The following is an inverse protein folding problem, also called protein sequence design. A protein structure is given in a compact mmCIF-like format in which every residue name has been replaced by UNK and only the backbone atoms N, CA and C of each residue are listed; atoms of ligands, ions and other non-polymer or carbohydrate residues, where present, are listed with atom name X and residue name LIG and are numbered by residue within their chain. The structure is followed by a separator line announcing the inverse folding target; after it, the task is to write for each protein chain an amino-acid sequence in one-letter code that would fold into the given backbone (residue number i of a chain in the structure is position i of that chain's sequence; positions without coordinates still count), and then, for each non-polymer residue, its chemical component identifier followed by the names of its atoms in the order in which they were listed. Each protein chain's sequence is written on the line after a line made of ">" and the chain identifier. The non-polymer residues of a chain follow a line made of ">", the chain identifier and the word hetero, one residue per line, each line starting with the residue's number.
data_IF_744758180144
#
_entry.id   IF_744758180144
#
_cell.length_a   1.000
_cell.length_b   1.000
_cell.length_c   1.000
_cell.angle_alpha   90.00
_cell.angle_beta   90.00
_cell.angle_gamma   90.00
#
_symmetry.space_group_name_H-M   'P 1'
#
loop_
_entity.id
_entity.type
_entity.pdbx_description
1 polymer ?
#
# COMPACT_ATOMS: atom_id res chain seq x y z
N UNK A 1 -8.15 -28.10 9.91
CA UNK A 1 -8.59 -27.29 9.05
C UNK A 1 -10.14 -26.80 9.65
N UNK A 2 -10.08 -25.52 9.72
CA UNK A 2 -11.82 -24.82 10.08
C UNK A 2 -12.12 -24.18 8.66
N UNK A 3 -13.39 -24.39 8.92
CA UNK A 3 -14.05 -24.10 7.51
C UNK A 3 -13.21 -22.62 6.80
N UNK A 4 -13.82 -22.07 7.56
CA UNK A 4 -13.45 -20.37 7.63
C UNK A 4 -11.91 -20.04 7.41
N UNK A 5 -11.63 -21.02 8.38
CA UNK A 5 -9.44 -21.07 8.40
C UNK A 5 -9.14 -21.08 6.23
N UNK A 6 -9.69 -22.09 5.87
CA UNK A 6 -9.55 -22.73 4.44
C UNK A 6 -10.43 -21.69 3.06
N UNK A 7 -11.28 -20.85 3.57
CA UNK A 7 -12.09 -19.54 3.05
C UNK A 7 -11.42 -18.64 3.18
N UNK A 8 -10.61 -17.73 4.34
CA UNK A 8 -9.68 -16.78 4.48
C UNK A 8 -8.64 -17.21 3.52
N UNK A 9 -7.71 -18.48 3.23
CA UNK A 9 -6.60 -18.64 3.04
C UNK A 9 -6.77 -18.45 0.76
N UNK A 10 -7.97 -19.04 0.77
CA UNK A 10 -8.21 -18.72 -0.69
C UNK A 10 -8.60 -17.64 -1.03
N UNK A 11 -9.48 -16.70 -0.23
CA UNK A 11 -9.43 -14.98 -0.60
C UNK A 11 -7.65 -14.48 -0.33
N UNK A 12 -6.85 -14.72 0.58
CA UNK A 12 -5.62 -14.33 0.64
C UNK A 12 -4.78 -14.93 -0.51
N UNK A 13 -4.58 -15.87 -1.06
CA UNK A 13 -4.07 -16.30 -2.47
C UNK A 13 -4.55 -15.85 -3.49
N UNK A 14 -6.00 -15.22 -3.95
CA UNK A 14 -6.51 -14.86 -4.80
C UNK A 14 -5.99 -13.36 -4.85
N UNK A 15 -6.33 -12.92 -3.96
CA UNK A 15 -5.88 -11.45 -3.61
C UNK A 15 -4.27 -10.83 -3.78
N UNK A 16 -3.85 -11.43 -3.56
CA UNK A 16 -1.80 -11.17 -4.16
C UNK A 16 -2.12 -12.05 -5.41
N UNK A 17 -2.34 -13.03 -5.94
CA UNK A 17 -2.44 -13.38 -7.24
C UNK A 17 -2.80 -11.72 -7.92
N UNK A 18 -3.97 -11.75 -8.07
CA UNK A 18 -4.54 -10.18 -8.27
C UNK A 18 -3.53 -9.32 -8.54
N UNK A 19 -2.97 -9.22 -7.15
CA UNK A 19 -1.76 -8.07 -6.86
C UNK A 19 -0.84 -8.08 -7.55
N UNK A 20 -0.21 -8.97 -7.87
CA UNK A 20 0.81 -9.52 -8.53
C UNK A 20 0.87 -9.49 -10.15
N UNK A 21 0.06 -10.27 -10.42
CA UNK A 21 -0.66 -10.32 -12.12
C UNK A 21 -1.03 -8.69 -13.04
N UNK A 22 -1.69 -8.08 -12.11
CA UNK A 22 -1.86 -6.66 -12.20
C UNK A 22 -2.96 -7.08 -13.01
N UNK A 23 -3.87 -7.54 -12.94
CA UNK A 23 -4.81 -7.79 -14.07
C UNK A 23 -6.11 -6.46 -13.31
N UNK A 24 -5.71 -5.78 -12.46
CA UNK A 24 -6.68 -4.73 -11.81
C UNK A 24 -5.31 -3.84 -11.32
N UNK A 25 -6.05 -2.82 -10.96
CA UNK A 25 -5.31 -1.80 -10.26
C UNK A 25 -4.83 -2.26 -8.97
N UNK A 26 -3.80 -2.67 -8.34
CA UNK A 26 -3.43 -2.84 -7.24
C UNK A 26 -3.96 -2.42 -5.83
N UNK A 27 -4.46 -1.11 -5.25
CA UNK A 27 -5.30 -0.70 -4.69
C UNK A 27 -6.56 -1.21 -4.81
N UNK A 28 -7.41 -1.33 -5.94
CA UNK A 28 -8.61 -2.56 -6.13
C UNK A 28 -9.06 -3.55 -5.72
N UNK A 29 -7.74 -4.66 -6.19
CA UNK A 29 -7.15 -5.48 -5.95
C UNK A 29 -6.96 -6.13 -4.05
N UNK A 30 -6.60 -5.12 -3.26
CA UNK A 30 -6.23 -5.20 -2.13
C UNK A 30 -7.64 -4.88 -1.56
N UNK A 31 -8.41 -4.01 -1.73
CA UNK A 31 -9.34 -3.72 -1.46
C UNK A 31 -10.18 -4.51 -1.75
N UNK A 32 -10.69 -5.41 -2.81
CA UNK A 32 -11.24 -6.28 -2.92
C UNK A 32 -11.26 -7.54 -1.95
N UNK A 33 -10.31 -7.82 -1.79
CA UNK A 33 -9.61 -8.85 -0.66
C UNK A 33 -10.20 -8.70 0.70
N UNK A 34 -9.94 -7.35 1.20
CA UNK A 34 -10.78 -7.27 2.67
C UNK A 34 -12.53 -7.21 2.21
N UNK A 35 -12.78 -6.67 1.19
CA UNK A 35 -14.37 -6.40 1.39
C UNK A 35 -14.91 -8.20 1.36
N UNK A 36 -14.13 -9.14 0.70
CA UNK A 36 -14.49 -10.67 0.72
C UNK A 36 -14.36 -11.23 1.94
N UNK A 37 -13.23 -11.09 2.73
CA UNK A 37 -12.94 -11.30 4.07
C UNK A 37 -14.38 -10.64 4.91
N UNK A 38 -14.79 -9.63 4.98
CA UNK A 38 -16.16 -8.94 5.70
C UNK A 38 -16.75 -9.58 5.21
N UNK A 39 -17.30 -9.99 3.96
CA UNK A 39 -18.56 -10.22 3.64
C UNK A 39 -18.51 -11.79 3.87
N UNK A 40 -17.81 -12.40 3.82
CA UNK A 40 -17.42 -14.14 4.25
C UNK A 40 -18.17 -14.23 5.97
N UNK A 41 -17.97 -13.07 6.81
CA UNK A 41 -17.55 -13.10 8.30
C UNK A 41 -16.80 -13.47 8.62
N UNK A 42 -15.48 -14.06 7.95
CA UNK A 42 -14.06 -13.80 8.76
C UNK A 42 -13.79 -12.92 9.92
N UNK A 43 -13.60 -11.84 9.21
CA UNK A 43 -13.35 -10.56 10.61
C UNK A 43 -14.54 -9.06 10.11
N UNK A 44 -14.56 -8.96 11.69
CA UNK A 44 -15.55 -7.52 11.02
C UNK A 44 -14.86 -6.28 11.02
N UNK A 45 -15.89 -5.43 10.10
CA UNK A 45 -15.46 -4.20 9.51
C UNK A 45 -14.68 -3.12 10.51
N UNK A 46 -14.96 -3.09 12.02
CA UNK A 46 -14.35 -2.35 12.51
C UNK A 46 -12.79 -2.96 12.83
N UNK A 47 -12.67 -4.12 12.73
CA UNK A 47 -11.45 -4.71 13.14
C UNK A 47 -10.42 -4.88 11.78
N UNK A 48 -10.99 -4.40 10.68
CA UNK A 48 -10.44 -4.43 9.48
C UNK A 48 -9.44 -2.99 9.65
N UNK A 49 -10.15 -1.87 10.11
CA UNK A 49 -9.83 -0.42 9.90
C UNK A 49 -8.93 -0.61 10.75
N UNK A 50 -8.83 -1.25 12.11
CA UNK A 50 -7.54 -1.36 13.17
C UNK A 50 -6.20 -1.96 12.51
N UNK A 51 -6.62 -2.86 11.79
CA UNK A 51 -5.29 -3.60 11.35
C UNK A 51 -4.68 -2.62 10.03
N UNK A 52 -5.21 -1.40 9.70
CA UNK A 52 -4.65 -0.43 9.05
C UNK A 52 -3.44 0.27 9.50
N UNK A 53 -2.30 0.39 9.49
CA UNK A 53 -1.26 1.14 10.16
C UNK A 53 -1.51 2.61 9.36
N UNK A 54 -1.80 3.38 10.23
CA UNK A 54 -2.14 4.74 9.95
C UNK A 54 -0.68 5.53 9.86
N UNK A 55 -0.01 4.66 10.84
CA UNK A 55 1.23 5.90 10.99
C UNK A 55 2.03 5.76 9.41
N UNK A 56 2.11 4.65 9.01
CA UNK A 56 2.75 4.34 7.70
C UNK A 56 1.85 4.98 6.99
N UNK A 57 0.92 4.77 6.49
CA UNK A 57 0.48 5.46 5.54
C UNK A 57 0.12 7.04 5.62
N UNK A 58 0.23 7.78 6.34
CA UNK A 58 0.55 8.97 7.15
C UNK A 58 2.09 9.36 6.57
N UNK A 59 3.00 8.64 7.18
CA UNK A 59 4.71 8.68 6.54
C UNK A 59 4.72 8.68 5.31
N UNK A 60 4.10 7.60 4.93
CA UNK A 60 4.13 7.58 3.18
C UNK A 60 4.08 8.59 2.52
N UNK A 61 2.76 9.17 2.77
CA UNK A 61 1.60 10.44 2.14
C UNK A 61 3.04 11.36 2.49
N UNK A 62 3.43 11.92 3.63
CA UNK A 62 4.15 13.05 3.75
C UNK A 62 5.67 12.69 3.18
N UNK A 63 6.56 11.95 3.04
CA UNK A 63 6.89 11.67 2.29
C UNK A 63 6.85 11.41 0.75
N UNK A 64 5.83 11.68 0.23
CA UNK A 64 5.62 11.93 -1.07
C UNK A 64 5.51 13.09 -1.28
N UNK A 65 4.81 14.21 -0.26
CA UNK A 65 4.60 15.31 -0.54
C UNK A 65 5.89 16.43 -0.24
N UNK A 66 6.73 15.87 0.56
CA UNK A 66 7.96 16.60 0.54
C UNK A 66 8.97 16.36 -0.84
N UNK A 67 8.87 14.97 -1.04
CA UNK A 67 9.29 14.23 -2.35
C UNK A 67 8.96 15.26 -3.88
N UNK A 68 7.41 16.33 -3.62
CA UNK A 68 7.35 16.47 -4.52
C UNK A 68 7.60 17.95 -4.44
N UNK A 69 7.59 18.65 -3.21
CA UNK A 69 8.61 20.07 -3.35
C UNK A 69 9.75 19.77 -3.48
N UNK A 70 10.70 19.27 -2.86
CA UNK A 70 12.17 19.24 -2.87
C UNK A 70 12.32 19.15 -4.32
N UNK A 71 12.02 18.23 -5.31
CA UNK A 71 12.00 18.31 -6.66
C UNK A 71 11.95 19.42 -7.27
N UNK A 72 10.52 20.61 -6.48
CA UNK A 72 10.41 21.42 -7.77
C UNK A 72 11.07 22.44 -7.04
N UNK A 73 11.77 22.69 -5.93
CA UNK A 73 12.82 23.70 -5.44
C UNK A 73 13.79 23.74 -5.63
N UNK A 74 14.37 22.66 -6.65
CA UNK A 74 15.80 22.76 -7.09
C UNK A 74 17.14 22.65 -6.42
N UNK A 75 16.25 22.24 -5.26
CA UNK A 75 17.37 21.50 -4.04
C UNK A 75 18.21 20.92 -5.29
N UNK A 76 17.53 19.72 -5.64
CA UNK A 76 18.03 18.07 -6.12
C UNK A 76 19.26 19.06 -7.12
N UNK A 77 18.73 19.71 -8.14
CA UNK A 77 19.83 20.69 -9.17
C UNK A 77 20.78 21.54 -8.48
N UNK A 78 20.85 22.09 -7.32
CA UNK A 78 22.42 22.67 -6.59
C UNK A 78 22.55 21.88 -6.06
N UNK A 79 22.53 20.80 -5.11
CA UNK A 79 23.11 19.59 -4.96
C UNK A 79 24.21 18.80 -6.31
N UNK A 80 23.71 18.51 -6.97
CA UNK A 80 24.23 17.90 -8.18
C UNK A 80 25.38 18.62 -8.47
N UNK A 81 24.98 20.40 -9.11
CA UNK A 81 26.09 20.80 -9.51
C UNK A 81 27.00 21.74 -8.42
N UNK A 82 26.63 21.53 -7.01
CA UNK A 82 27.69 21.38 -5.99
C UNK A 82 28.53 20.42 -6.42
N UNK A 83 28.74 19.31 -6.05
CA UNK A 83 28.95 17.68 -6.62
C UNK A 83 30.08 17.74 -7.56
N UNK A 84 29.09 18.33 -8.95
CA UNK A 84 30.28 18.14 -10.24
C UNK A 84 31.55 19.55 -10.16
N UNK A 85 31.15 20.22 -9.31
CA UNK A 85 31.91 21.28 -9.97
C UNK A 85 33.36 21.07 -8.28
N UNK A 86 32.75 19.65 -7.57
CA UNK A 86 34.07 19.61 -6.09
C UNK A 86 34.70 18.16 -7.03
N UNK A 87 34.35 17.60 -8.18
CA UNK A 87 35.13 16.06 -8.62
C UNK A 87 36.03 16.90 -9.39
#
# INVERSE_FOLDING_TARGET
>A
MDFLQTVSLVIFLASIILVITGWIDSVLAALLGILFMIFFGIMNDLDAFKIVDWNVIIILLSIWIISGYFGKSGVPDFLSAAILKLS
#
